data_IF_753953220277
#
_entry.id   IF_753953220277
#
_cell.length_a   1.000
_cell.length_b   1.000
_cell.length_c   1.000
_cell.angle_alpha   90.00
_cell.angle_beta   90.00
_cell.angle_gamma   90.00
#
_symmetry.space_group_name_H-M   'P 1'
#
loop_
_entity.id
_entity.type
_entity.pdbx_description
1 polymer ?
#
# COMPACT_ATOMS: atom_id res chain seq x y z
N UNK A 1 -4.38 -6.20 3.01
CA UNK A 1 -4.52 -4.62 4.02
C UNK A 1 -3.09 -4.59 5.04
N UNK A 2 -2.69 -3.63 4.60
CA UNK A 2 -1.02 -3.27 5.32
C UNK A 2 -1.31 -2.35 6.48
N UNK A 3 -0.46 -2.17 7.22
CA UNK A 3 0.10 -1.12 8.63
C UNK A 3 1.16 -0.76 8.20
N UNK A 4 1.39 0.19 8.11
CA UNK A 4 2.61 1.41 7.97
C UNK A 4 3.07 2.16 9.16
N UNK A 5 4.15 1.60 9.73
CA UNK A 5 4.73 1.99 10.46
C UNK A 5 6.08 2.81 10.77
N UNK A 6 5.68 3.83 11.78
CA UNK A 6 7.36 5.29 10.78
C UNK A 6 7.57 5.63 12.59
N UNK A 7 8.78 5.45 13.00
CA UNK A 7 9.21 5.74 14.30
C UNK A 7 10.62 6.47 14.03
N UNK A 8 11.08 6.99 15.39
CA UNK A 8 12.33 7.83 15.66
C UNK A 8 12.98 6.41 16.77
N UNK A 9 14.16 6.25 16.46
CA UNK A 9 15.04 5.66 17.44
C UNK A 9 15.40 6.41 18.25
N UNK A 10 16.67 5.88 19.24
CA UNK A 10 17.16 6.48 20.55
C UNK A 10 18.27 7.39 19.99
N UNK A 11 19.16 6.76 18.83
CA UNK A 11 19.74 8.17 17.97
C UNK A 11 18.99 8.96 17.01
N UNK A 12 17.93 8.83 17.03
CA UNK A 12 17.36 10.32 16.51
C UNK A 12 17.07 9.84 15.12
N UNK A 13 17.37 8.72 14.28
CA UNK A 13 17.14 8.40 13.11
C UNK A 13 15.61 7.79 13.06
N UNK A 14 15.48 8.09 11.88
CA UNK A 14 13.86 7.81 11.31
C UNK A 14 13.90 6.49 10.36
N UNK A 15 12.85 5.39 10.72
CA UNK A 15 12.90 4.18 10.39
C UNK A 15 10.81 3.85 9.52
N UNK A 16 11.33 3.46 8.69
CA UNK A 16 9.62 2.84 8.71
C UNK A 16 9.65 1.59 8.52
N UNK A 17 8.31 0.82 8.46
CA UNK A 17 8.09 -0.54 8.30
C UNK A 17 6.45 -1.00 7.51
N UNK A 18 6.88 -2.03 6.69
CA UNK A 18 5.18 -2.08 6.36
C UNK A 18 5.16 -3.75 6.75
N UNK A 19 3.83 -3.52 7.82
CA UNK A 19 3.16 -5.09 7.93
C UNK A 19 2.23 -5.46 6.88
N UNK A 20 2.01 -6.71 6.70
CA UNK A 20 0.88 -7.58 6.11
C UNK A 20 0.30 -7.94 6.80
N UNK A 21 -1.18 -7.43 7.07
CA UNK A 21 -2.05 -7.82 8.60
C UNK A 21 -3.35 -8.30 7.91
N UNK A 22 -3.45 -8.64 6.45
CA UNK A 22 -4.65 -9.22 6.09
C UNK A 22 -4.97 -8.99 4.55
N UNK A 23 -4.79 -10.34 4.20
CA UNK A 23 -4.90 -10.95 2.35
C UNK A 23 -4.00 -11.67 2.13
N UNK A 24 -3.44 -11.42 1.11
CA UNK A 24 -2.77 -12.12 0.66
C UNK A 24 -2.25 -11.37 -1.21
N UNK A 25 -1.16 -10.97 -1.15
CA UNK A 25 -0.46 -10.13 -2.46
C UNK A 25 0.04 -11.68 -3.34
N UNK A 26 0.42 -12.67 -2.90
CA UNK A 26 0.56 -13.90 -3.92
C UNK A 26 -1.16 -14.46 -4.80
N UNK A 27 -1.68 -13.87 -5.12
CA UNK A 27 -3.33 -14.69 -5.14
C UNK A 27 -3.46 -14.75 -6.80
N UNK A 28 -1.94 -14.73 -7.51
CA UNK A 28 -2.38 -14.53 -8.84
C UNK A 28 -3.23 -13.63 -9.58
N UNK A 29 -3.41 -12.87 -8.55
CA UNK A 29 -4.64 -11.81 -9.67
C UNK A 29 -3.65 -10.51 -10.52
N UNK A 30 -4.25 -10.30 -11.84
CA UNK A 30 -3.69 -9.61 -13.23
C UNK A 30 -4.54 -8.89 -14.12
N UNK A 31 -4.28 -8.74 -14.81
CA UNK A 31 -4.85 -8.40 -15.82
C UNK A 31 -4.67 -8.76 -16.99
N UNK A 32 -5.51 -9.57 -18.02
CA UNK A 32 -5.34 -9.86 -19.31
C UNK A 32 -5.07 -8.55 -20.14
N UNK A 33 -3.72 -8.01 -20.79
CA UNK A 33 -3.06 -6.99 -21.71
C UNK A 33 -4.14 -7.09 -22.88
N UNK A 34 -4.56 -8.05 -23.59
CA UNK A 34 -5.33 -8.82 -24.76
C UNK A 34 -6.83 -7.69 -24.67
N UNK A 35 -7.28 -7.98 -23.53
CA UNK A 35 -8.89 -7.57 -23.50
C UNK A 35 -9.37 -6.72 -22.43
N UNK A 36 -7.95 -6.12 -21.41
CA UNK A 36 -7.68 -5.31 -20.54
C UNK A 36 -8.88 -6.19 -19.00
N UNK A 37 -9.52 -7.16 -19.26
CA UNK A 37 -10.03 -7.80 -18.34
C UNK A 37 -9.29 -8.00 -16.95
N UNK A 38 -10.08 -7.99 -15.62
CA UNK A 38 -9.34 -8.44 -14.70
C UNK A 38 -9.44 -10.02 -14.64
N UNK A 39 -7.99 -10.40 -13.87
CA UNK A 39 -8.26 -12.12 -13.57
C UNK A 39 -7.61 -12.11 -11.66
N UNK A 40 -7.98 -13.33 -11.10
CA UNK A 40 -7.41 -13.89 -9.83
C UNK A 40 -8.42 -14.02 -8.90
N UNK A 41 -8.32 -13.88 -8.05
CA UNK A 41 -9.21 -14.18 -6.67
C UNK A 41 -8.43 -12.65 -5.56
N UNK A 42 -9.64 -11.75 -5.21
CA UNK A 42 -9.53 -10.62 -4.23
C UNK A 42 -10.37 -10.89 -3.06
N UNK A 43 -10.54 -10.12 -2.35
CA UNK A 43 -11.22 -10.25 -1.03
C UNK A 43 -12.14 -8.75 -0.99
N UNK A 44 -13.71 -8.80 -0.92
CA UNK A 44 -14.65 -8.09 -0.64
C UNK A 44 -14.34 -7.40 0.59
N UNK A 45 -14.13 -7.73 1.25
CA UNK A 45 -13.88 -7.49 2.69
C UNK A 45 -12.81 -7.74 3.83
N UNK A 46 -11.73 -7.45 4.59
CA UNK A 46 -10.67 -7.43 5.42
C UNK A 46 -10.71 -7.31 6.97
N UNK A 47 -10.63 -8.07 7.69
CA UNK A 47 -10.83 -7.37 8.53
C UNK A 47 -9.84 -8.24 9.67
N UNK A 48 -8.99 -7.69 10.24
CA UNK A 48 -8.26 -8.13 11.40
C UNK A 48 -7.68 -7.46 12.73
N UNK A 49 -7.22 -8.10 14.04
CA UNK A 49 -6.76 -7.36 14.87
C UNK A 49 -5.31 -7.59 14.73
N UNK A 50 -4.28 -6.63 15.02
CA UNK A 50 -2.93 -6.43 14.43
C UNK A 50 -2.63 -5.72 15.77
N UNK A 51 -1.26 -6.20 16.35
CA UNK A 51 -0.61 -6.14 17.13
C UNK A 51 1.09 -5.83 17.02
N UNK A 52 1.47 -4.60 17.60
CA UNK A 52 2.67 -4.74 16.76
C UNK A 52 3.87 -5.59 17.80
N UNK A 53 4.44 -6.02 16.83
CA UNK A 53 5.35 -6.94 18.11
C UNK A 53 6.63 -6.30 18.09
N UNK A 54 7.16 -5.39 17.15
CA UNK A 54 8.29 -4.49 17.69
C UNK A 54 7.76 -3.09 18.27
N UNK A 55 6.81 -3.00 19.20
CA UNK A 55 6.24 -1.67 19.61
C UNK A 55 7.17 -1.35 20.69
N UNK A 56 7.88 0.02 21.11
CA UNK A 56 8.77 0.41 21.83
C UNK A 56 8.28 1.79 22.22
N UNK A 57 7.40 1.59 23.56
CA UNK A 57 7.02 2.54 24.39
C UNK A 57 7.62 3.84 24.69
N UNK A 58 9.52 3.92 24.37
CA UNK A 58 10.13 4.88 24.44
C UNK A 58 10.03 6.08 23.10
N UNK A 59 9.77 5.01 21.55
CA UNK A 59 9.94 5.58 20.66
C UNK A 59 8.85 6.43 20.17
N UNK A 60 8.66 7.54 19.74
CA UNK A 60 7.76 8.61 19.09
C UNK A 60 7.63 7.49 17.36
N UNK A 61 6.19 7.50 17.55
CA UNK A 61 5.53 6.33 16.06
C UNK A 61 4.53 6.88 15.66
N UNK A 62 4.35 6.79 14.20
CA UNK A 62 3.07 7.01 13.52
C UNK A 62 2.76 5.45 13.13
N UNK A 63 1.74 5.42 12.28
CA UNK A 63 0.54 4.23 11.78
C UNK A 63 -0.60 5.05 10.96
N UNK A 64 -0.08 4.50 9.88
CA UNK A 64 -1.37 4.51 9.24
C UNK A 64 -1.59 2.85 8.86
N UNK A 65 -2.71 2.91 8.20
CA UNK A 65 -3.43 1.65 7.13
C UNK A 65 -3.76 1.84 5.75
N UNK A 66 -3.09 1.11 5.19
CA UNK A 66 -2.85 1.15 3.67
C UNK A 66 -4.01 -0.35 3.09
N UNK A 67 -4.38 0.19 1.79
CA UNK A 67 -5.47 -0.85 1.39
C UNK A 67 -4.63 -0.58 0.06
N UNK A 68 -4.64 -1.77 -0.64
CA UNK A 68 -3.69 -2.39 -1.73
C UNK A 68 -4.71 -2.91 -2.71
N UNK A 69 -5.34 -2.76 -3.53
CA UNK A 69 -5.99 -3.36 -4.63
C UNK A 69 -5.21 -4.60 -5.48
N UNK A 70 -5.93 -5.64 -5.74
CA UNK A 70 -5.50 -6.47 -7.23
C UNK A 70 -5.45 -5.73 -8.23
N UNK A 71 -4.40 -6.15 -8.69
CA UNK A 71 -4.15 -5.02 -10.27
C UNK A 71 -5.21 -4.55 -11.29
N UNK A 72 -5.29 -3.64 -11.57
CA UNK A 72 -6.34 -2.95 -12.61
C UNK A 72 -5.41 -2.41 -13.80
N UNK A 73 -6.85 -2.78 -15.43
CA UNK A 73 -5.85 -2.03 -16.58
C UNK A 73 -6.16 -0.86 -16.25
N UNK A 74 -4.69 0.11 -16.78
CA UNK A 74 -4.86 1.41 -16.83
C UNK A 74 -5.48 2.15 -17.77
N UNK A 75 -6.08 3.31 -17.80
CA UNK A 75 -6.85 3.84 -19.09
C UNK A 75 -6.56 4.00 -20.11
N UNK A 76 -4.96 4.30 -20.53
CA UNK A 76 -4.53 3.79 -21.66
C UNK A 76 -4.14 2.41 -22.48
N UNK A 77 -4.37 1.19 -21.31
CA UNK A 77 -4.11 0.19 -21.79
C UNK A 77 -5.68 -0.22 -22.42
N UNK A 78 -7.02 0.19 -21.97
CA UNK A 78 -8.19 0.36 -22.54
C UNK A 78 -8.21 0.93 -23.95
N UNK A 79 -7.42 2.11 -24.25
CA UNK A 79 -7.83 2.89 -24.92
C UNK A 79 -6.51 1.93 -26.28
N UNK A 80 -5.76 1.35 -26.23
CA UNK A 80 -4.65 0.97 -27.07
C UNK A 80 -5.49 -0.36 -27.21
N UNK A 81 -6.63 -0.83 -26.72
CA UNK A 81 -7.34 -2.08 -27.02
C UNK A 81 -8.46 -1.63 -28.07
N UNK A 82 -8.72 -0.69 -27.76
CA UNK A 82 -10.08 -0.06 -28.64
C UNK A 82 -9.55 0.03 -30.41
N UNK A 83 -8.36 0.29 -30.08
CA UNK A 83 -7.08 0.29 -31.71
C UNK A 83 -7.36 -1.03 -32.29
N UNK A 84 -7.62 -0.97 -33.94
CA UNK A 84 -7.27 -1.86 -34.44
C UNK A 84 -5.92 -2.06 -34.91
N UNK A 85 -5.54 -3.10 -35.13
CA UNK A 85 -3.24 -3.21 -35.13
C UNK A 85 -3.19 -2.56 -35.75
N UNK A 86 -3.33 -2.16 -37.03
CA UNK A 86 -2.82 -1.39 -38.10
C UNK A 86 -2.98 0.18 -37.37
N UNK A 87 -3.75 0.62 -37.09
CA UNK A 87 -4.37 1.96 -36.13
C UNK A 87 -3.56 2.24 -34.76
N UNK A 88 -3.09 1.28 -33.85
CA UNK A 88 -2.28 1.33 -32.58
C UNK A 88 -1.04 1.84 -32.87
N UNK A 89 -1.43 3.33 -31.81
CA UNK A 89 0.44 3.95 -31.63
C UNK A 89 1.52 3.07 -31.00
N UNK A 90 2.23 3.74 -31.42
CA UNK A 90 3.30 3.22 -30.75
C UNK A 90 4.05 2.98 -29.51
N UNK A 91 3.19 4.12 -28.85
CA UNK A 91 3.07 4.03 -27.20
C UNK A 91 2.52 3.29 -26.95
N UNK A 92 1.77 2.30 -27.68
CA UNK A 92 0.89 1.06 -26.63
C UNK A 92 1.89 0.12 -26.32
N UNK A 93 3.01 0.22 -27.04
CA UNK A 93 3.85 -1.07 -26.77
C UNK A 93 5.47 -0.42 -26.18
N UNK A 94 5.19 0.66 -25.91
CA UNK A 94 6.37 1.11 -24.94
C UNK A 94 6.31 0.72 -23.77
N UNK A 95 7.66 0.39 -23.46
CA UNK A 95 7.74 -0.60 -21.86
C UNK A 95 7.61 0.61 -21.14
N UNK A 96 8.23 1.69 -21.16
CA UNK A 96 8.27 3.10 -20.48
C UNK A 96 6.88 3.63 -19.54
N UNK A 97 5.63 2.93 -20.17
CA UNK A 97 3.98 3.31 -19.56
C UNK A 97 3.73 1.95 -19.12
N UNK A 98 3.27 1.81 -17.68
CA UNK A 98 2.64 0.74 -17.22
C UNK A 98 1.41 0.59 -17.88
N UNK A 99 0.99 -0.43 -18.49
CA UNK A 99 -0.34 -1.26 -19.09
C UNK A 99 -1.53 -1.32 -17.46
N UNK A 100 -1.19 -1.73 -16.76
CA UNK A 100 -1.44 -1.99 -15.19
C UNK A 100 -0.82 -1.27 -14.11
N UNK A 101 -2.25 -0.88 -13.55
CA UNK A 101 -1.73 -0.23 -11.91
C UNK A 101 -2.35 -0.61 -11.14
N UNK A 102 -1.78 -0.55 -9.79
CA UNK A 102 -1.95 -0.81 -8.77
C UNK A 102 -2.73 0.29 -7.86
N UNK A 103 -4.33 0.69 -7.15
CA UNK A 103 -4.64 1.35 -6.49
C UNK A 103 -4.54 1.55 -4.99
N UNK A 104 -4.21 2.30 -4.22
CA UNK A 104 -4.36 2.13 -2.93
C UNK A 104 -5.00 3.24 -2.35
N UNK A 105 -5.90 2.74 -0.96
CA UNK A 105 -6.42 3.58 -0.43
C UNK A 105 -5.90 4.10 0.99
N UNK A 106 -5.40 5.08 1.68
CA UNK A 106 -4.94 5.25 2.90
C UNK A 106 -5.28 5.89 4.07
N UNK A 107 -5.53 5.10 5.41
CA UNK A 107 -5.91 5.89 6.09
C UNK A 107 -5.32 7.22 6.81
N UNK A 108 -5.42 7.85 7.22
CA UNK A 108 -5.37 9.21 8.49
C UNK A 108 -4.30 8.34 9.39
N UNK A 109 -3.17 9.29 9.73
CA UNK A 109 -2.17 8.65 10.60
C UNK A 109 -2.62 9.11 12.22
N UNK A 110 -2.46 7.44 12.58
CA UNK A 110 -2.29 7.59 14.33
C UNK A 110 -0.98 8.12 14.76
N UNK A 111 -0.93 9.04 15.59
CA UNK A 111 0.72 9.30 16.23
C UNK A 111 0.37 8.53 17.47
N UNK A 112 2.15 8.11 17.99
CA UNK A 112 1.64 7.80 19.68
C UNK A 112 3.35 8.58 19.97
N UNK A 113 2.83 9.55 21.03
CA UNK A 113 3.82 9.78 21.46
C UNK A 113 4.53 9.11 23.38
N UNK A 114 5.30 9.02 23.77
CA UNK A 114 5.96 8.46 24.89
C UNK A 114 5.31 9.19 25.92
N UNK A 115 4.85 8.73 27.14
CA UNK A 115 4.34 9.26 28.07
C UNK A 115 5.57 9.86 28.51
N UNK A 116 5.84 11.11 28.85
CA UNK A 116 6.75 11.84 29.34
C UNK A 116 6.39 11.50 31.12
N UNK A 117 7.56 10.74 31.64
CA UNK A 117 7.33 10.41 32.89
C UNK A 117 7.43 12.11 33.97
N UNK A 118 6.52 12.31 34.39
CA UNK A 118 6.61 14.39 34.72
C UNK A 118 7.64 13.84 36.16
N UNK A 119 8.52 14.73 35.92
CA UNK A 119 9.72 14.66 36.76
C UNK A 119 8.71 15.64 38.74
N UNK A 120 8.73 14.99 39.61
CA UNK A 120 8.11 15.80 40.64
C UNK A 120 8.35 17.04 40.59
N UNK A 121 7.24 17.91 40.84
CA UNK A 121 7.43 19.10 41.02
C UNK A 121 7.94 19.33 42.29
N UNK A 122 9.29 19.50 42.88
CA UNK A 122 9.45 19.98 43.97
C UNK A 122 8.81 20.61 44.76
N UNK A 123 8.29 20.98 45.87
CA UNK A 123 7.04 21.56 46.93
C UNK A 123 8.43 22.92 47.45
#
# INVERSE_FOLDING_TARGET
LQLIKGWIDAEGNAHNKVFDVAGDAENDAGVDRQTGKRYGRGHSNLCAVFEDPEFNAAETAYYYMRAVENPSPRWSLLDCISYGEAERPDVCDSPKISAVIQEQAWASPIWYTPATTQSPVPQ
#
